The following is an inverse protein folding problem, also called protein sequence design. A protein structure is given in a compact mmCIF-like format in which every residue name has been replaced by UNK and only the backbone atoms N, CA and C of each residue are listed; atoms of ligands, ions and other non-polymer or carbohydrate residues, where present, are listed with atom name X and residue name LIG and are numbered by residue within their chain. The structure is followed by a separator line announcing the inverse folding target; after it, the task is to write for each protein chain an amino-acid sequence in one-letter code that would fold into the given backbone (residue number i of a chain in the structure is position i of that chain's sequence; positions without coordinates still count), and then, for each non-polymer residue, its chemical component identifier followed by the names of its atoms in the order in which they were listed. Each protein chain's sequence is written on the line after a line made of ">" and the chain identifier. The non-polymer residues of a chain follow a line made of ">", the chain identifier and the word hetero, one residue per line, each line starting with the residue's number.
data_IF_386372536409
#
_entry.id   IF_386372536409
#
_cell.length_a   1.000
_cell.length_b   1.000
_cell.length_c   1.000
_cell.angle_alpha   90.00
_cell.angle_beta   90.00
_cell.angle_gamma   90.00
#
_symmetry.space_group_name_H-M   'P 1'
#
loop_
_entity.id
_entity.type
_entity.pdbx_description
1 polymer ?
#
# COMPACT_ATOMS: atom_id res chain seq x y z
N UNK A 1 15.73 -6.47 -20.80
CA UNK A 1 14.35 -7.06 -20.66
C UNK A 1 14.10 -6.51 -22.30
N UNK A 2 13.11 -7.56 -23.23
CA UNK A 2 12.76 -6.55 -24.53
C UNK A 2 11.99 -5.69 -24.74
N UNK A 3 11.75 -5.07 -26.03
CA UNK A 3 10.68 -4.43 -26.09
C UNK A 3 9.06 -4.78 -25.54
N UNK A 4 9.00 -4.21 -24.88
CA UNK A 4 6.99 -4.96 -25.07
C UNK A 4 6.26 -4.64 -26.09
N UNK A 5 5.64 -5.75 -25.89
CA UNK A 5 4.71 -6.15 -27.35
C UNK A 5 3.57 -4.49 -27.30
N UNK A 6 2.94 -4.70 -26.45
CA UNK A 6 2.08 -3.33 -26.06
C UNK A 6 2.43 -2.44 -24.53
N UNK A 7 2.31 -1.30 -24.37
CA UNK A 7 2.62 -0.37 -23.52
C UNK A 7 1.27 0.48 -23.47
N UNK A 8 0.38 0.47 -22.16
CA UNK A 8 -0.40 0.99 -21.35
C UNK A 8 0.18 2.25 -20.74
N UNK A 9 -0.55 3.04 -20.51
CA UNK A 9 -0.09 4.11 -19.21
C UNK A 9 -1.64 4.74 -18.90
N UNK A 10 -1.78 5.35 -17.32
CA UNK A 10 -2.33 5.89 -16.74
C UNK A 10 -1.74 7.12 -16.18
N UNK A 11 -2.86 7.79 -15.37
CA UNK A 11 -2.74 8.92 -14.71
C UNK A 11 -2.79 8.77 -13.45
N UNK A 12 -2.51 8.94 -12.44
CA UNK A 12 -3.03 8.83 -11.26
C UNK A 12 -2.71 10.15 -10.10
N UNK A 13 -2.79 9.81 -8.71
CA UNK A 13 -2.29 10.68 -7.55
C UNK A 13 -1.82 9.37 -6.51
N UNK A 14 -0.58 9.82 -5.99
CA UNK A 14 -0.14 9.68 -4.37
C UNK A 14 -0.14 9.99 -3.50
N UNK A 15 -0.76 9.68 -2.37
CA UNK A 15 -0.32 10.13 -1.38
C UNK A 15 0.34 9.92 -0.18
N UNK A 16 2.24 10.48 -0.15
CA UNK A 16 3.05 9.88 0.72
C UNK A 16 2.69 9.99 2.18
N UNK A 17 2.74 8.73 2.45
CA UNK A 17 2.40 9.04 4.18
C UNK A 17 4.03 8.19 4.59
N UNK A 18 3.85 8.20 5.76
CA UNK A 18 4.71 7.46 7.13
C UNK A 18 3.94 6.39 7.57
N UNK A 19 4.78 4.91 7.39
CA UNK A 19 4.47 3.48 7.97
C UNK A 19 5.14 3.24 9.18
N UNK A 20 4.85 3.14 10.20
CA UNK A 20 5.17 2.11 10.81
C UNK A 20 6.04 0.69 10.64
N UNK A 21 7.45 0.52 10.10
CA UNK A 21 7.78 -0.72 9.36
C UNK A 21 6.72 -2.20 9.78
N UNK A 22 6.61 -2.42 11.29
CA UNK A 22 5.51 -3.56 11.58
C UNK A 22 4.28 -3.05 11.74
N UNK A 23 3.79 -1.90 11.14
CA UNK A 23 2.07 -2.15 11.12
C UNK A 23 1.54 -2.68 9.74
N UNK A 24 2.20 -3.36 9.24
CA UNK A 24 1.57 -4.26 8.54
C UNK A 24 1.35 -5.34 8.97
N UNK A 25 1.01 -5.83 10.50
CA UNK A 25 0.40 -6.66 11.04
C UNK A 25 -0.96 -6.08 11.59
N UNK A 26 -1.17 -5.23 11.90
CA UNK A 26 -2.46 -4.34 11.78
C UNK A 26 -3.42 -4.05 10.90
N UNK A 27 -3.79 -5.52 10.27
CA UNK A 27 -4.82 -5.35 9.31
C UNK A 27 -5.87 -6.31 9.30
N UNK A 28 -7.08 -5.74 9.68
CA UNK A 28 -8.28 -6.61 9.38
C UNK A 28 -8.46 -7.41 8.10
N UNK A 29 -8.76 -8.78 8.18
CA UNK A 29 -9.00 -9.84 7.51
C UNK A 29 -10.43 -9.80 6.92
N UNK A 30 -10.64 -9.72 5.76
CA UNK A 30 -12.45 -10.50 5.43
C UNK A 30 -12.86 -11.47 6.46
N UNK A 31 -11.99 -12.54 7.13
CA UNK A 31 -13.00 -13.38 7.86
C UNK A 31 -12.77 -12.84 9.98
N UNK A 32 -12.36 -11.35 9.81
CA UNK A 32 -12.60 -10.72 10.71
C UNK A 32 -14.10 -10.25 10.84
N UNK A 33 -14.82 -10.24 9.92
CA UNK A 33 -15.90 -10.07 10.24
C UNK A 33 -16.99 -10.98 9.76
N UNK A 34 -16.78 -12.21 10.09
CA UNK A 34 -17.67 -13.46 9.95
C UNK A 34 -18.73 -13.11 10.92
N UNK A 35 -18.52 -12.64 11.92
CA UNK A 35 -19.25 -12.51 13.49
C UNK A 35 -18.89 -11.44 14.58
N UNK A 36 -19.59 -11.04 15.06
CA UNK A 36 -19.44 -9.74 16.57
C UNK A 36 -18.08 -10.27 16.98
N UNK A 37 -18.08 -11.94 17.23
CA UNK A 37 -16.97 -12.38 18.42
C UNK A 37 -15.57 -12.34 17.58
N UNK A 38 -15.97 -12.66 16.08
CA UNK A 38 -14.74 -12.53 15.40
C UNK A 38 -14.26 -11.38 15.64
N UNK A 39 -14.82 -10.16 15.13
CA UNK A 39 -14.41 -8.57 15.21
C UNK A 39 -13.96 -8.29 16.85
N UNK A 40 -14.90 -8.87 17.49
CA UNK A 40 -14.00 -8.76 19.14
C UNK A 40 -12.44 -9.12 19.11
N UNK A 41 -12.00 -10.38 18.52
CA UNK A 41 -11.03 -11.15 18.35
C UNK A 41 -9.93 -10.43 17.73
N UNK A 42 -10.28 -9.85 16.40
CA UNK A 42 -9.47 -9.16 15.77
C UNK A 42 -8.93 -7.85 16.59
N UNK A 43 -9.87 -7.19 17.23
CA UNK A 43 -10.01 -5.95 17.83
C UNK A 43 -8.63 -6.10 19.10
N UNK A 44 -9.01 -6.98 19.43
CA UNK A 44 -7.87 -7.68 20.74
C UNK A 44 -6.50 -7.91 19.87
N UNK A 45 -6.31 -8.82 19.34
CA UNK A 45 -5.24 -8.96 18.55
C UNK A 45 -4.61 -7.27 18.00
N UNK A 46 -5.04 -6.60 17.42
CA UNK A 46 -5.00 -5.32 17.09
C UNK A 46 -4.26 -4.46 18.20
N UNK A 47 -4.70 -4.53 19.32
CA UNK A 47 -5.09 -3.94 20.60
C UNK A 47 -3.30 -4.10 21.25
N UNK A 48 -3.31 -5.82 20.98
CA UNK A 48 -2.09 -6.45 21.45
C UNK A 48 -0.78 -5.73 21.12
N UNK A 49 -1.18 -5.95 19.68
CA UNK A 49 0.39 -5.51 18.96
C UNK A 49 0.74 -4.43 19.49
N UNK A 50 -0.40 -3.42 18.90
CA UNK A 50 0.00 -2.14 19.29
C UNK A 50 0.70 -1.40 20.70
N UNK A 51 0.29 -2.24 21.68
CA UNK A 51 1.11 -2.30 22.90
C UNK A 51 2.40 -2.78 22.97
N UNK A 52 2.77 -4.41 22.09
CA UNK A 52 4.25 -4.77 21.73
C UNK A 52 4.90 -3.41 21.28
N UNK A 53 4.04 -3.03 20.19
CA UNK A 53 4.85 -1.57 19.39
C UNK A 53 5.47 -0.70 20.45
N UNK A 54 4.63 -0.14 21.29
CA UNK A 54 5.29 0.56 22.20
C UNK A 54 6.81 0.37 22.87
N UNK A 55 6.73 -0.81 23.02
CA UNK A 55 8.02 -0.96 23.89
C UNK A 55 9.31 -1.15 22.63
N UNK A 56 9.15 -0.93 21.50
CA UNK A 56 10.01 -1.02 20.59
C UNK A 56 10.37 0.15 20.10
N UNK A 57 12.06 0.05 19.38
CA UNK A 57 12.24 1.33 18.38
C UNK A 57 11.83 0.76 17.38
N UNK A 58 11.27 1.91 16.46
CA UNK A 58 10.34 1.39 15.34
C UNK A 58 11.74 2.44 14.57
N UNK A 59 11.34 1.68 12.67
CA UNK A 59 12.17 2.14 11.98
C UNK A 59 11.04 2.86 10.85
N UNK A 60 11.02 4.04 10.81
CA UNK A 60 9.90 4.72 10.01
C UNK A 60 9.94 4.39 8.28
N UNK A 61 9.23 3.40 7.98
CA UNK A 61 8.83 3.48 6.69
C UNK A 61 8.32 4.67 5.67
N UNK A 62 8.49 4.74 4.45
CA UNK A 62 7.66 5.39 3.68
C UNK A 62 7.15 5.26 2.80
N UNK A 63 5.58 5.07 2.81
CA UNK A 63 5.43 4.71 1.57
C UNK A 63 4.25 5.59 0.44
N UNK A 64 3.70 5.23 -0.46
CA UNK A 64 2.69 6.05 -1.18
C UNK A 64 1.21 4.89 -1.66
N UNK A 65 0.23 5.94 -0.88
CA UNK A 65 -1.16 5.14 -2.10
C UNK A 65 -1.37 5.77 -2.75
N UNK A 66 -1.27 4.78 -3.96
CA UNK A 66 -1.75 5.26 -5.78
C UNK A 66 -2.40 5.06 -5.43
N UNK A 67 -3.57 6.08 -6.21
CA UNK A 67 -4.94 6.00 -7.09
C UNK A 67 -4.46 6.05 -8.36
N UNK A 68 -5.49 5.41 -9.35
CA UNK A 68 -6.10 5.68 -10.72
C UNK A 68 -7.02 5.04 -11.32
N UNK A 69 -7.80 5.51 -12.14
CA UNK A 69 -8.67 4.62 -12.79
C UNK A 69 -8.21 4.03 -14.04
N UNK A 70 -8.88 2.80 -14.29
CA UNK A 70 -8.60 1.64 -15.03
C UNK A 70 -9.29 2.34 -16.80
N UNK A 71 -8.29 1.80 -17.68
CA UNK A 71 -9.32 1.90 -18.98
C UNK A 71 -10.71 1.58 -19.10
N UNK A 72 -11.40 1.13 -18.06
CA UNK A 72 -12.92 -0.01 -17.77
C UNK A 72 -13.63 0.86 -16.89
N UNK A 73 -13.22 2.05 -16.32
CA UNK A 73 -13.89 2.78 -15.20
C UNK A 73 -13.58 1.82 -13.72
N UNK A 74 -13.10 1.29 -13.75
CA UNK A 74 -12.66 0.99 -12.23
C UNK A 74 -11.66 1.49 -11.37
N UNK A 75 -12.15 2.04 -10.04
CA UNK A 75 -10.71 2.88 -9.72
C UNK A 75 -9.88 1.40 -8.88
N UNK A 76 -8.55 1.41 -8.56
CA UNK A 76 -7.24 1.10 -8.36
C UNK A 76 -6.52 1.50 -7.83
N UNK A 77 -5.98 0.89 -6.27
CA UNK A 77 -4.93 1.15 -5.34
C UNK A 77 -4.27 0.06 -5.10
N UNK A 78 -2.71 0.73 -5.31
CA UNK A 78 -1.94 0.11 -5.54
C UNK A 78 -0.92 0.95 -4.20
N UNK A 79 -0.14 0.10 -3.36
CA UNK A 79 0.91 0.64 -1.97
C UNK A 79 2.31 0.09 -2.79
N UNK A 80 2.88 1.36 -2.96
CA UNK A 80 4.33 1.45 -3.06
C UNK A 80 5.12 1.65 -1.59
N UNK A 81 6.32 0.91 -1.35
CA UNK A 81 6.86 0.83 -0.15
C UNK A 81 7.91 1.54 -0.57
N UNK A 82 8.57 2.44 -0.02
CA UNK A 82 9.89 3.40 -0.46
C UNK A 82 11.27 2.68 0.61
N UNK A 83 10.86 2.03 1.55
CA UNK A 83 11.32 1.27 2.75
C UNK A 83 11.81 2.95 3.87
N UNK A 84 12.90 2.88 4.49
CA UNK A 84 13.20 3.90 5.31
C UNK A 84 13.79 5.20 5.30
N UNK A 85 14.10 5.60 3.85
CA UNK A 85 14.45 6.94 2.96
C UNK A 85 13.14 7.57 2.47
N UNK A 86 12.74 8.87 3.34
CA UNK A 86 11.97 9.80 2.54
C UNK A 86 12.13 10.09 0.90
N UNK A 87 11.35 9.61 0.08
CA UNK A 87 11.28 9.98 -0.94
C UNK A 87 11.80 11.25 -1.58
N UNK A 88 12.21 12.11 -2.49
CA UNK A 88 12.92 12.73 -2.62
C UNK A 88 11.92 13.65 -3.54
N UNK A 89 10.53 13.74 -2.79
CA UNK A 89 9.19 14.20 -3.50
C UNK A 89 8.76 15.56 -2.52
N UNK A 90 9.20 17.12 -3.23
CA UNK A 90 8.49 17.98 -2.55
C UNK A 90 7.39 17.96 -1.81
N UNK A 91 6.32 17.43 -2.04
CA UNK A 91 4.94 17.55 -1.86
C UNK A 91 4.30 16.00 -1.20
N UNK A 92 3.50 15.96 0.03
CA UNK A 92 2.74 14.74 0.18
C UNK A 92 1.63 14.47 -1.00
N UNK A 93 1.30 14.85 -1.80
CA UNK A 93 0.29 14.47 -2.89
C UNK A 93 1.35 14.56 -4.29
N UNK A 94 1.22 13.90 -4.84
CA UNK A 94 1.89 14.03 -5.92
C UNK A 94 1.19 13.43 -7.41
N UNK A 95 1.42 13.78 -8.68
CA UNK A 95 1.32 12.72 -9.55
C UNK A 95 1.89 11.84 -9.91
N UNK A 96 1.16 10.87 -10.21
CA UNK A 96 2.04 9.87 -10.97
C UNK A 96 1.54 9.18 -12.02
N UNK A 97 2.60 8.63 -12.80
CA UNK A 97 2.59 7.83 -14.29
C UNK A 97 2.45 6.31 -13.65
N UNK A 98 1.55 5.67 -14.23
CA UNK A 98 1.35 4.21 -14.04
C UNK A 98 1.58 3.35 -15.68
N UNK A 99 2.50 2.94 -15.78
CA UNK A 99 2.67 2.21 -16.98
C UNK A 99 2.68 0.51 -17.27
N UNK A 100 1.94 -0.25 -17.55
CA UNK A 100 1.63 -1.64 -17.79
C UNK A 100 1.84 -1.84 -19.12
N UNK A 101 2.84 -3.07 -19.13
CA UNK A 101 3.91 -3.65 -20.35
C UNK A 101 3.65 -4.91 -20.82
N UNK A 102 2.91 -5.33 -21.60
CA UNK A 102 2.92 -6.46 -21.74
C UNK A 102 4.21 -6.87 -22.64
N UNK A 103 4.41 -8.25 -22.20
CA UNK A 103 5.29 -9.28 -23.04
C UNK A 103 4.95 -10.20 -23.53
N UNK A 104 5.18 -10.70 -24.80
CA UNK A 104 5.01 -12.32 -25.21
C UNK A 104 5.84 -13.44 -23.87
N UNK A 105 4.88 -14.26 -23.23
CA UNK A 105 5.98 -15.57 -22.46
C UNK A 105 7.08 -16.23 -23.34
N UNK A 106 8.38 -16.68 -23.77
CA UNK A 106 8.81 -17.69 -24.26
C UNK A 106 8.70 -18.65 -24.37
#
# INVERSE_FOLDING_TARGET
>A
MSQPTIKVEFEGKAKIGEMMGNFKAIQLRPEDFSSPLALQMALSRIYSELMNMMNQRQELHYVADVKFTDSMGNPVSVGVDFGDKIPPLSKKEVKVKITIEFYDEE
#
